data_IF_159121422915
#
_entry.id   IF_159121422915
#
_cell.length_a   1.000
_cell.length_b   1.000
_cell.length_c   1.000
_cell.angle_alpha   90.00
_cell.angle_beta   90.00
_cell.angle_gamma   90.00
#
_symmetry.space_group_name_H-M   'P 1'
#
loop_
_entity.id
_entity.type
_entity.pdbx_description
1 polymer ?
#
# COMPACT_ATOMS: atom_id res chain seq x y z
N UNK A 1 6.86 -13.10 8.41
CA UNK A 1 7.04 -13.54 7.45
C UNK A 1 6.14 -13.92 6.59
N UNK A 2 5.20 -15.31 7.13
CA UNK A 2 4.35 -15.71 6.63
C UNK A 2 3.17 -15.04 5.80
N UNK A 3 2.48 -13.74 6.35
CA UNK A 3 1.69 -13.15 5.51
C UNK A 3 2.08 -12.48 4.84
N UNK A 4 3.19 -11.74 4.57
CA UNK A 4 4.44 -11.19 3.39
C UNK A 4 4.15 -12.20 2.33
N UNK A 5 4.83 -13.50 2.52
CA UNK A 5 4.80 -14.49 1.78
C UNK A 5 3.90 -14.64 1.29
N UNK A 6 2.39 -14.83 1.66
CA UNK A 6 1.50 -15.80 1.13
C UNK A 6 0.31 -14.45 0.57
N UNK A 7 0.92 -12.93 1.19
CA UNK A 7 0.39 -12.10 -0.11
C UNK A 7 0.96 -11.98 -1.31
N UNK A 8 2.57 -12.40 -1.50
CA UNK A 8 2.75 -12.30 -2.77
C UNK A 8 2.04 -13.97 -3.52
N UNK A 9 2.17 -14.96 -2.77
CA UNK A 9 1.78 -15.82 -3.45
C UNK A 9 0.16 -15.64 -3.94
N UNK A 10 -0.32 -15.28 -3.75
CA UNK A 10 -2.03 -14.90 -3.26
C UNK A 10 -1.97 -13.79 -4.79
N UNK A 11 -1.29 -12.89 -4.93
CA UNK A 11 -1.57 -11.83 -6.14
C UNK A 11 -0.63 -12.34 -7.30
N UNK A 12 0.53 -13.13 -7.15
CA UNK A 12 1.19 -14.17 -8.32
C UNK A 12 2.42 -12.80 -8.45
N UNK A 13 2.68 -11.79 -7.51
CA UNK A 13 3.94 -10.97 -7.59
C UNK A 13 5.28 -11.51 -7.23
N UNK A 14 6.07 -11.56 -7.96
CA UNK A 14 7.63 -11.71 -7.51
C UNK A 14 8.17 -11.21 -6.93
N UNK A 15 9.32 -12.18 -6.10
CA UNK A 15 9.82 -12.09 -4.55
C UNK A 15 10.67 -10.95 -4.43
N UNK A 16 10.56 -10.58 -6.00
CA UNK A 16 11.46 -9.16 -5.75
C UNK A 16 10.44 -7.39 -5.44
N UNK A 17 9.13 -8.09 -4.44
CA UNK A 17 8.70 -7.05 -4.06
C UNK A 17 8.22 -7.14 -2.34
N UNK A 18 9.62 -8.08 -1.60
CA UNK A 18 9.16 -8.91 -0.89
C UNK A 18 9.39 -7.81 0.43
N UNK A 19 10.05 -6.43 0.17
CA UNK A 19 10.23 -5.47 1.04
C UNK A 19 8.93 -4.62 1.10
N UNK A 20 8.14 -4.70 0.18
CA UNK A 20 6.74 -3.96 0.40
C UNK A 20 5.75 -4.76 1.01
N UNK A 21 5.95 -6.04 0.45
CA UNK A 21 4.99 -7.06 1.09
C UNK A 21 5.27 -7.14 2.82
N UNK A 22 6.27 -7.33 3.15
CA UNK A 22 6.44 -6.90 4.58
C UNK A 22 5.90 -5.66 5.38
N UNK A 23 6.35 -4.72 4.51
CA UNK A 23 6.24 -3.50 5.28
C UNK A 23 4.37 -3.03 4.99
N UNK A 24 3.68 -3.93 4.11
CA UNK A 24 2.12 -3.46 4.43
C UNK A 24 2.07 -4.59 5.44
N UNK A 25 2.40 -5.78 5.56
CA UNK A 25 1.84 -6.40 7.04
C UNK A 25 2.12 -6.46 8.12
N UNK A 26 3.36 -5.72 7.85
CA UNK A 26 3.41 -5.11 9.44
C UNK A 26 2.30 -3.61 9.98
N UNK A 27 2.50 -3.30 8.80
CA UNK A 27 0.88 -2.41 9.07
C UNK A 27 -0.20 -2.56 8.79
N UNK A 28 -0.53 -3.65 8.68
CA UNK A 28 -1.95 -4.18 8.94
C UNK A 28 -1.78 -4.87 10.03
N UNK A 29 -1.34 -5.94 10.35
CA UNK A 29 -0.60 -6.51 11.73
C UNK A 29 -0.93 -5.12 13.22
N UNK A 30 0.06 -4.11 12.72
CA UNK A 30 -0.09 -2.58 14.04
C UNK A 30 -1.87 -2.38 14.04
N UNK A 31 -2.64 -2.80 12.79
CA UNK A 31 -3.94 -1.77 13.23
C UNK A 31 -5.21 -3.10 13.18
N UNK A 32 -5.15 -4.04 13.11
CA UNK A 32 -5.57 -5.52 13.71
C UNK A 32 -5.60 -5.50 15.46
N UNK A 33 -7.14 -6.16 15.49
CA UNK A 33 -7.18 -6.49 16.96
C UNK A 33 -6.27 -7.76 17.36
N UNK A 34 -6.02 -7.94 18.19
CA UNK A 34 -5.15 -8.96 19.40
C UNK A 34 -5.87 -9.61 20.43
N UNK A 35 -5.60 -10.50 20.52
CA UNK A 35 -5.97 -11.13 22.13
C UNK A 35 -5.36 -10.44 23.29
N UNK A 36 -3.96 -10.26 23.14
CA UNK A 36 -3.24 -9.50 23.60
C UNK A 36 -3.56 -7.87 24.38
N UNK A 37 -4.50 -7.11 23.54
CA UNK A 37 -4.50 -5.78 23.53
C UNK A 37 -6.57 -6.14 23.47
N UNK A 38 -7.05 -5.84 24.52
CA UNK A 38 -8.43 -5.87 24.65
C UNK A 38 -8.91 -4.83 24.38
N UNK A 39 -9.88 -4.57 23.10
CA UNK A 39 -11.03 -3.85 22.59
C UNK A 39 -9.77 -2.41 21.60
N UNK A 40 -9.23 -2.67 21.43
CA UNK A 40 -8.13 -1.58 20.84
C UNK A 40 -6.86 -2.68 19.90
N UNK A 41 -6.62 -1.93 19.01
CA UNK A 41 -5.48 -2.21 17.83
C UNK A 41 -3.88 -1.75 18.62
N UNK A 42 -2.76 -2.40 18.61
CA UNK A 42 -1.69 -1.74 18.92
C UNK A 42 -1.59 -0.59 18.42
N UNK A 43 -1.81 -0.04 17.40
CA UNK A 43 -1.15 1.37 17.34
C UNK A 43 -2.06 1.87 17.77
N UNK A 44 -3.11 1.81 18.84
CA UNK A 44 -4.24 2.65 19.59
C UNK A 44 -3.72 2.39 20.46
N UNK A 45 -3.14 1.00 21.13
CA UNK A 45 -2.55 1.11 22.69
C UNK A 45 -1.57 1.89 22.95
N UNK A 46 -0.50 1.87 21.77
CA UNK A 46 0.64 2.80 21.85
C UNK A 46 0.66 4.43 21.45
N UNK A 47 -0.15 4.58 20.65
CA UNK A 47 -0.65 5.94 19.93
C UNK A 47 -1.23 7.08 21.05
N UNK A 48 -2.82 6.35 21.64
CA UNK A 48 -4.20 6.56 21.94
C UNK A 48 -4.95 7.05 21.12
N UNK A 49 -4.60 6.74 19.63
CA UNK A 49 -5.63 7.48 18.52
C UNK A 49 -6.22 6.47 17.71
N UNK A 50 -7.03 5.93 17.62
CA UNK A 50 -7.96 5.19 17.02
C UNK A 50 -7.55 5.43 15.48
N UNK A 51 -6.83 3.98 15.05
CA UNK A 51 -6.32 4.48 13.41
C UNK A 51 -7.81 4.21 12.57
N UNK A 52 -7.73 4.75 11.41
CA UNK A 52 -9.14 4.72 10.44
C UNK A 52 -8.37 3.59 9.21
N UNK A 53 -9.60 2.87 9.49
CA UNK A 53 -9.29 1.80 8.48
C UNK A 53 -9.68 2.45 7.21
N UNK A 54 -10.29 3.23 6.64
CA UNK A 54 -10.50 3.76 5.11
C UNK A 54 -9.70 3.68 4.12
N UNK A 55 -8.60 3.77 4.34
CA UNK A 55 -7.27 3.78 3.36
C UNK A 55 -7.00 2.85 3.02
N UNK A 56 -7.34 1.62 3.80
CA UNK A 56 -6.64 0.15 3.54
C UNK A 56 -7.13 -0.02 2.03
N UNK A 57 -6.07 -0.41 1.10
CA UNK A 57 -6.21 -1.39 -0.09
C UNK A 57 -5.92 -2.67 0.00
N UNK A 58 -6.23 -3.06 -0.73
CA UNK A 58 -5.68 -4.75 -1.11
C UNK A 58 -4.09 -4.53 -1.59
N UNK A 59 -3.35 -5.63 -0.90
CA UNK A 59 -2.22 -5.36 -2.06
C UNK A 59 -2.28 -6.21 -3.28
N UNK A 60 -1.29 -5.76 -4.09
CA UNK A 60 -0.89 -6.18 -5.33
C UNK A 60 -2.37 -5.83 -6.22
N UNK A 61 -3.17 -4.80 -5.96
CA UNK A 61 -4.41 -4.86 -6.64
C UNK A 61 -4.08 -3.60 -7.64
N UNK A 62 -4.60 -3.84 -8.96
CA UNK A 62 -4.38 -2.82 -9.62
C UNK A 62 -4.44 -1.52 -9.48
N UNK A 63 -4.11 -0.27 -9.60
CA UNK A 63 -4.70 1.30 -9.66
C UNK A 63 -4.15 2.19 -10.30
N UNK A 64 -4.91 3.19 -10.56
CA UNK A 64 -4.58 4.23 -11.82
C UNK A 64 -3.71 5.25 -10.74
N UNK A 65 -2.79 5.73 -11.38
CA UNK A 65 -1.53 6.73 -11.05
C UNK A 65 -2.15 7.77 -12.05
N UNK A 66 -3.42 9.14 -11.30
CA UNK A 66 -2.94 10.56 -11.58
C UNK A 66 -1.81 11.02 -12.57
N UNK A 67 -1.94 11.58 -13.80
CA UNK A 67 -0.95 12.26 -14.18
C UNK A 67 -1.71 13.65 -14.34
N UNK A 68 -0.83 14.44 -13.63
CA UNK A 68 -1.11 15.80 -13.86
C UNK A 68 -0.88 16.59 -14.74
N UNK A 69 -2.09 17.62 -15.34
CA UNK A 69 -2.01 18.37 -16.47
C UNK A 69 -0.85 19.13 -16.83
N UNK A 70 0.52 19.59 -16.30
CA UNK A 70 1.30 20.17 -16.78
C UNK A 70 2.44 18.84 -17.18
N UNK A 71 2.03 17.52 -17.35
CA UNK A 71 3.07 16.73 -17.44
C UNK A 71 2.17 16.08 -18.78
N UNK A 72 1.26 16.42 -19.52
CA UNK A 72 0.32 16.10 -20.47
C UNK A 72 -0.32 16.84 -21.61
N UNK A 73 0.12 16.00 -22.63
CA UNK A 73 -0.30 16.72 -24.09
C UNK A 73 -1.84 16.85 -24.37
N UNK A 74 -2.08 17.47 -24.86
CA UNK A 74 -4.01 17.72 -25.65
C UNK A 74 -3.94 16.13 -26.21
N UNK A 75 -4.80 15.33 -25.55
CA UNK A 75 -5.75 14.41 -26.10
C UNK A 75 -4.50 13.21 -25.29
N UNK A 76 -3.80 13.21 -24.87
CA UNK A 76 -3.03 12.33 -23.48
C UNK A 76 -3.77 11.40 -22.49
N UNK A 77 -3.62 10.89 -22.20
CA UNK A 77 -4.31 9.56 -21.25
C UNK A 77 -4.12 10.51 -19.97
N UNK A 78 -5.05 10.51 -18.93
CA UNK A 78 -5.07 11.35 -17.51
C UNK A 78 -4.32 10.50 -16.22
N UNK A 79 -4.07 9.42 -16.68
CA UNK A 79 -3.77 8.30 -15.84
C UNK A 79 -3.01 6.79 -15.96
N UNK A 80 -2.39 6.17 -15.47
CA UNK A 80 -0.85 5.39 -15.52
C UNK A 80 -1.56 4.49 -14.63
N UNK A 81 -1.58 2.83 -15.53
CA UNK A 81 -2.05 1.83 -14.65
C UNK A 81 -0.61 1.39 -13.41
N UNK A 82 -0.92 1.05 -12.43
CA UNK A 82 0.10 0.22 -11.62
C UNK A 82 -0.81 -0.35 -10.68
N UNK A 83 0.38 -1.10 -9.74
CA UNK A 83 0.09 -1.80 -8.60
C UNK A 83 0.26 -1.44 -7.45
N UNK A 84 -0.67 -1.38 -6.63
CA UNK A 84 -0.51 -1.22 -5.22
C UNK A 84 0.55 -1.88 -4.03
N UNK A 85 1.49 -1.49 -3.91
CA UNK A 85 2.31 -1.70 -3.11
C UNK A 85 2.71 -1.28 -1.42
N UNK A 86 1.92 -0.05 -1.23
CA UNK A 86 2.31 0.16 0.36
C UNK A 86 1.67 1.70 0.86
N UNK A 87 1.93 2.03 1.59
CA UNK A 87 1.53 3.51 2.35
C UNK A 87 2.97 4.28 2.71
N UNK A 88 2.69 5.56 2.27
CA UNK A 88 3.90 6.18 2.02
C UNK A 88 4.25 6.63 4.04
N UNK A 89 4.91 6.76 4.26
CA UNK A 89 5.48 7.20 5.48
C UNK A 89 5.72 8.73 5.68
N UNK A 90 5.73 9.07 5.01
CA UNK A 90 6.58 10.92 4.48
C UNK A 90 4.77 11.45 4.43
N UNK A 91 3.83 11.09 3.78
CA UNK A 91 2.81 11.48 3.26
C UNK A 91 1.65 11.19 2.67
N UNK A 92 0.57 11.67 2.71
CA UNK A 92 -0.89 10.69 2.81
C UNK A 92 -0.89 10.18 1.47
N UNK A 93 0.20 9.40 0.90
CA UNK A 93 0.15 9.34 -0.31
C UNK A 93 0.18 6.97 -0.20
N UNK A 94 -0.16 6.66 -1.47
CA UNK A 94 0.04 5.33 -1.01
C UNK A 94 1.95 5.39 -2.01
N UNK A 95 2.09 4.00 -1.61
CA UNK A 95 3.33 3.11 -2.78
C UNK A 95 2.88 2.56 -3.70
N UNK A 96 2.94 3.10 -5.23
CA UNK A 96 2.46 2.11 -6.08
C UNK A 96 3.51 1.89 -6.87
N UNK A 97 3.51 0.45 -8.14
CA UNK A 97 4.76 0.33 -9.12
C UNK A 97 4.21 0.68 -10.13
N UNK A 98 4.67 1.60 -10.90
CA UNK A 98 4.08 2.02 -12.23
C UNK A 98 4.68 1.46 -13.28
N UNK A 99 3.45 0.56 -14.05
CA UNK A 99 3.82 -0.53 -14.70
C UNK A 99 4.77 0.20 -15.96
N UNK A 100 4.78 1.44 -16.56
CA UNK A 100 4.90 1.65 -17.64
C UNK A 100 6.64 2.22 -17.24
N UNK A 101 6.85 2.75 -16.15
CA UNK A 101 8.36 3.04 -16.30
C UNK A 101 9.15 1.93 -15.43
N UNK A 102 8.18 0.72 -14.66
CA UNK A 102 8.79 0.47 -13.70
C UNK A 102 9.54 0.51 -12.29
N UNK A 103 8.96 1.98 -11.84
CA UNK A 103 9.50 2.34 -10.86
C UNK A 103 9.09 2.17 -10.07
N UNK A 104 9.09 2.22 -8.43
CA UNK A 104 7.84 2.74 -7.45
C UNK A 104 8.08 4.44 -7.14
N UNK A 105 6.40 4.44 -7.17
CA UNK A 105 6.70 5.82 -7.16
C UNK A 105 5.34 6.16 -5.99
N UNK A 106 4.92 7.50 -5.44
CA UNK A 106 4.38 7.84 -3.88
C UNK A 106 3.71 8.58 -4.92
N UNK A 107 2.03 8.11 -5.26
CA UNK A 107 0.70 9.06 -5.56
C UNK A 107 -0.68 9.17 -4.60
#
# INVERSE_FOLDING_TARGET
MEMARSMLKEKGLPNTFWVEAVYIAVYILNRCPTKVVQDKTLIEAWSGIKPSAKHLRVFGSICYIHVPEEKRHKLEDKTVRGIFLGYSTQSKGYRVYNLQTKKLIIS
#
